data_IF_635922197933
#
_entry.id   IF_635922197933
#
_cell.length_a   1.000
_cell.length_b   1.000
_cell.length_c   1.000
_cell.angle_alpha   90.00
_cell.angle_beta   90.00
_cell.angle_gamma   90.00
#
_symmetry.space_group_name_H-M   'P 1'
#
loop_
_entity.id
_entity.type
_entity.pdbx_description
1 polymer ?
#
# COMPACT_ATOMS: atom_id res chain seq x y z
N UNK A 1 0.17 9.09 29.39
CA UNK A 1 -1.03 9.14 28.54
C UNK A 1 -0.83 9.21 27.00
N UNK A 2 -0.94 7.81 26.24
CA UNK A 2 -0.69 7.42 24.57
C UNK A 2 -1.72 8.26 23.75
N UNK A 3 -2.28 8.38 24.07
CA UNK A 3 -3.51 9.42 23.20
C UNK A 3 -2.77 10.12 21.79
N UNK A 4 -2.12 11.82 22.31
CA UNK A 4 -1.83 12.61 21.51
C UNK A 4 -0.69 11.98 20.79
N UNK A 5 0.54 11.79 21.27
CA UNK A 5 1.74 11.35 20.62
C UNK A 5 1.13 10.38 19.58
N UNK A 6 0.45 9.34 19.71
CA UNK A 6 0.45 8.27 18.99
C UNK A 6 -0.62 8.67 17.63
N UNK A 7 -1.47 9.40 17.80
CA UNK A 7 -2.33 9.80 17.27
C UNK A 7 -1.67 11.00 15.60
N UNK A 8 -0.92 11.98 16.06
CA UNK A 8 0.60 12.17 15.59
C UNK A 8 1.13 11.58 14.46
N UNK A 9 1.80 10.76 15.51
CA UNK A 9 2.69 9.78 14.47
C UNK A 9 1.79 8.59 13.34
N UNK A 10 0.77 8.60 13.64
CA UNK A 10 -0.13 7.34 12.73
C UNK A 10 -0.49 8.78 11.48
N UNK A 11 -0.86 9.81 11.91
CA UNK A 11 -1.32 10.31 11.07
C UNK A 11 -0.34 10.60 10.15
N UNK A 12 1.23 10.94 10.64
CA UNK A 12 1.96 11.50 9.37
C UNK A 12 2.71 10.34 8.90
N UNK A 13 1.99 9.04 9.25
CA UNK A 13 2.54 7.42 8.80
C UNK A 13 1.22 7.85 7.61
N UNK A 14 0.27 8.07 8.03
CA UNK A 14 -0.66 7.77 7.08
C UNK A 14 -0.36 8.49 5.64
N UNK A 15 0.01 9.93 5.96
CA UNK A 15 0.41 10.78 5.19
C UNK A 15 1.78 10.63 4.10
N UNK A 16 2.81 9.48 5.06
CA UNK A 16 3.62 9.69 4.09
C UNK A 16 3.46 8.50 2.98
N UNK A 17 2.34 7.58 3.42
CA UNK A 17 1.76 6.11 2.42
C UNK A 17 1.17 6.69 1.37
N UNK A 18 0.37 7.81 1.60
CA UNK A 18 -0.33 8.76 0.55
C UNK A 18 0.68 9.38 -0.27
N UNK A 19 1.38 9.85 0.24
CA UNK A 19 2.63 10.48 -0.74
C UNK A 19 3.21 9.94 -1.45
N UNK A 20 3.60 8.35 -1.53
CA UNK A 20 4.05 7.40 -2.37
C UNK A 20 3.09 6.67 -2.85
N UNK A 21 2.35 6.34 -2.31
CA UNK A 21 0.79 5.50 -2.76
C UNK A 21 0.09 6.34 -3.55
N UNK A 22 0.19 6.82 -4.11
CA UNK A 22 -1.06 7.96 -5.01
C UNK A 22 -1.50 7.76 -6.03
N UNK A 23 -2.95 8.39 -6.47
CA UNK A 23 -3.34 8.12 -6.99
C UNK A 23 -2.97 8.25 -8.60
N UNK A 24 -2.42 9.33 -8.65
CA UNK A 24 -1.47 9.98 -10.07
C UNK A 24 -0.64 8.62 -10.58
N UNK A 25 0.51 7.94 -9.33
CA UNK A 25 1.63 6.75 -9.98
C UNK A 25 0.62 5.76 -9.99
N UNK A 26 -0.47 5.52 -8.96
CA UNK A 26 -1.26 4.37 -9.24
C UNK A 26 -2.03 3.93 -10.71
N UNK A 27 -2.64 5.11 -10.67
CA UNK A 27 -3.35 4.79 -12.34
C UNK A 27 -2.55 5.09 -13.40
N UNK A 28 -0.75 5.59 -13.27
CA UNK A 28 -0.29 5.26 -14.56
C UNK A 28 0.09 3.91 -14.44
N UNK A 29 0.44 3.12 -13.29
CA UNK A 29 0.87 1.62 -13.43
C UNK A 29 -0.05 0.89 -13.69
N UNK A 30 -1.65 0.92 -13.45
CA UNK A 30 -2.06 -0.26 -13.36
C UNK A 30 -3.30 0.00 -14.71
N UNK A 31 -3.63 1.49 -14.96
CA UNK A 31 -4.41 2.05 -15.96
C UNK A 31 -5.42 2.19 -15.32
N UNK A 32 -6.33 1.68 -14.23
CA UNK A 32 -7.34 2.14 -13.84
C UNK A 32 -7.48 2.94 -13.58
N UNK A 33 -8.77 3.46 -13.43
CA UNK A 33 -9.52 5.12 -13.36
C UNK A 33 -11.25 4.81 -12.73
N UNK A 34 -11.18 6.03 -12.39
CA UNK A 34 -12.66 6.76 -11.45
C UNK A 34 -12.91 4.78 -10.33
N UNK A 35 -14.10 4.20 -10.06
CA UNK A 35 -14.05 3.80 -8.92
C UNK A 35 -13.41 2.78 -8.75
N UNK A 36 -13.03 1.97 -9.65
CA UNK A 36 -12.19 0.87 -9.65
C UNK A 36 -10.58 1.10 -9.34
N UNK A 37 -10.08 2.36 -9.76
CA UNK A 37 -9.21 2.71 -9.18
C UNK A 37 -8.94 2.91 -7.59
N UNK A 38 -10.04 3.61 -7.37
CA UNK A 38 -10.00 3.83 -5.60
C UNK A 38 -10.21 2.54 -4.90
N UNK A 39 -11.00 1.57 -5.50
CA UNK A 39 -11.14 0.42 -4.70
C UNK A 39 -9.99 -0.35 -5.03
N UNK A 40 -9.28 -0.60 -5.75
CA UNK A 40 -7.58 -1.46 -5.85
C UNK A 40 -6.78 -0.43 -4.95
N UNK A 41 -6.96 1.20 -4.75
CA UNK A 41 -6.00 1.34 -3.47
C UNK A 41 -6.57 1.32 -2.42
N UNK A 42 -7.74 0.81 -1.91
CA UNK A 42 -8.00 0.90 -1.18
C UNK A 42 -7.93 -0.89 -0.39
N UNK A 43 -7.90 -1.39 -1.59
CA UNK A 43 -7.89 -2.91 -1.20
C UNK A 43 -6.44 -3.20 -1.15
N UNK A 44 -4.96 -2.45 -1.29
CA UNK A 44 -3.88 -2.79 -1.77
C UNK A 44 -3.25 -1.50 -1.23
N UNK A 45 -3.40 -0.91 -0.64
CA UNK A 45 -2.96 -0.10 0.69
C UNK A 45 -1.67 -0.49 0.83
N UNK A 46 -0.73 -0.26 0.90
CA UNK A 46 0.50 -1.03 1.63
C UNK A 46 1.03 -0.68 2.64
N UNK A 47 1.55 -1.14 3.72
CA UNK A 47 2.00 -1.04 4.90
C UNK A 47 2.69 0.17 5.23
N UNK A 48 2.78 1.41 6.46
CA UNK A 48 3.80 2.20 6.32
C UNK A 48 5.68 1.49 6.17
N UNK A 49 5.21 0.28 6.47
CA UNK A 49 6.72 -0.32 7.04
C UNK A 49 7.71 -0.87 5.75
N UNK A 50 6.70 -1.42 4.96
CA UNK A 50 6.94 -0.83 3.19
C UNK A 50 7.19 -0.22 2.74
N UNK A 51 6.38 0.70 2.97
CA UNK A 51 6.12 2.25 2.20
C UNK A 51 7.67 2.93 2.49
N UNK A 52 8.15 2.89 3.74
CA UNK A 52 9.50 3.12 4.27
C UNK A 52 10.64 2.35 3.81
N UNK A 53 10.65 0.88 3.42
CA UNK A 53 11.71 0.46 3.36
C UNK A 53 11.99 0.30 1.71
N UNK A 54 10.70 0.39 1.34
CA UNK A 54 11.02 -0.30 -0.57
C UNK A 54 11.67 0.93 -1.08
N UNK A 55 12.38 0.79 -2.16
CA UNK A 55 12.98 1.75 -2.94
C UNK A 55 11.85 1.76 -4.53
N UNK A 56 12.30 2.28 -4.91
CA UNK A 56 11.34 3.22 -6.13
C UNK A 56 11.15 1.67 -7.01
N UNK A 57 11.92 1.06 -7.14
CA UNK A 57 11.54 -0.31 -8.56
C UNK A 57 10.97 -1.20 -7.73
N UNK A 58 11.36 -1.77 -6.28
CA UNK A 58 10.56 -2.25 -5.54
C UNK A 58 9.13 -1.80 -5.19
N UNK A 59 8.57 -0.83 -4.96
CA UNK A 59 7.25 -0.31 -4.65
C UNK A 59 6.74 -0.14 -6.04
N UNK A 60 7.17 0.27 -7.80
CA UNK A 60 6.46 -0.24 -8.59
C UNK A 60 6.17 -1.30 -8.83
N UNK A 61 6.80 -2.12 -8.36
CA UNK A 61 6.93 -3.67 -8.72
C UNK A 61 5.65 -4.30 -7.71
N UNK A 62 5.74 -3.58 -6.76
CA UNK A 62 4.72 -4.05 -5.59
C UNK A 62 3.36 -3.67 -6.06
N UNK A 63 3.40 -2.36 -6.56
CA UNK A 63 1.76 -1.93 -7.81
C UNK A 63 1.51 -2.94 -8.63
N UNK A 64 2.15 -3.04 -9.36
CA UNK A 64 2.36 -3.84 -10.10
C UNK A 64 1.99 -5.80 -10.28
N UNK A 65 2.55 -6.47 -9.20
CA UNK A 65 1.95 -7.11 -8.67
C UNK A 65 0.73 -7.26 -8.38
N UNK A 66 0.24 -6.39 -7.09
CA UNK A 66 -1.17 -6.24 -7.00
C UNK A 66 -2.24 -6.02 -7.77
N UNK A 67 -1.76 -5.20 -9.04
CA UNK A 67 -2.95 -5.42 -9.99
C UNK A 67 -3.29 -6.70 -10.60
N UNK A 68 -2.17 -7.15 -11.23
CA UNK A 68 -1.83 -8.73 -11.36
C UNK A 68 -3.15 -9.99 -9.93
N UNK A 69 -2.91 -9.40 -9.38
CA UNK A 69 -3.98 -10.16 -7.67
C UNK A 69 -5.77 -9.43 -7.93
N UNK A 70 -5.18 -8.37 -8.17
CA UNK A 70 -6.63 -7.43 -8.17
C UNK A 70 -7.76 -8.20 -9.16
N UNK A 71 -6.87 -8.64 -10.26
CA UNK A 71 -7.41 -8.99 -11.58
C UNK A 71 -8.02 -10.10 -11.33
N UNK A 72 -7.57 -10.88 -10.80
CA UNK A 72 -7.42 -12.38 -10.42
C UNK A 72 -8.27 -12.60 -9.45
N UNK A 73 -8.84 -11.60 -8.78
CA UNK A 73 -9.92 -11.55 -7.18
C UNK A 73 -8.83 -11.93 -6.27
N UNK A 74 -7.64 -12.06 -6.24
CA UNK A 74 -6.58 -12.67 -5.12
C UNK A 74 -6.71 -11.71 -3.90
N UNK A 75 -6.49 -11.83 -2.97
CA UNK A 75 -6.06 -11.05 -1.51
C UNK A 75 -5.15 -10.29 -1.48
N UNK A 76 -4.83 -9.41 -1.21
CA UNK A 76 -3.43 -8.55 -1.04
C UNK A 76 -2.38 -9.44 -1.04
N UNK A 77 -1.02 -9.26 -0.94
CA UNK A 77 0.21 -9.75 -0.44
C UNK A 77 0.34 -9.88 1.32
N UNK A 78 0.36 -10.87 2.15
CA UNK A 78 0.69 -10.01 3.31
C UNK A 78 2.71 -10.35 3.67
N UNK A 79 2.68 -8.97 4.20
CA UNK A 79 3.56 -8.87 4.24
C UNK A 79 4.34 -9.73 5.52
N UNK A 80 5.60 -9.72 5.68
CA UNK A 80 6.66 -10.41 6.40
C UNK A 80 5.91 -10.24 8.06
N UNK A 81 4.78 -10.13 8.80
CA UNK A 81 4.53 -10.04 9.76
C UNK A 81 4.00 -11.65 9.76
N UNK A 82 3.02 -11.94 8.67
CA UNK A 82 2.72 -13.23 9.12
C UNK A 82 3.80 -14.44 8.16
N UNK A 83 4.77 -13.67 8.04
CA UNK A 83 6.07 -14.91 7.71
C UNK A 83 6.81 -15.02 8.88
N UNK A 84 6.93 -14.06 9.83
CA UNK A 84 7.46 -14.35 10.83
C UNK A 84 6.26 -15.11 11.81
N UNK A 85 5.18 -14.74 11.85
CA UNK A 85 4.01 -15.87 13.35
C UNK A 85 3.88 -17.44 12.32
N UNK A 86 4.71 -17.48 11.47
CA UNK A 86 4.37 -18.98 10.75
C UNK A 86 5.43 -19.76 10.91
N UNK A 87 6.47 -18.95 11.58
CA UNK A 87 7.62 -19.19 11.66
C UNK A 87 8.08 -19.99 13.33
#
# INVERSE_FOLDING_TARGET
>A
MLGFQQRLLLEEQEKFIDYRFNKALVRRLTLLEGAELEKFMQLFRPSYLFTKLSGDYEFRLYIKQSLYRYKRGLPPLVWEEENLLDQ
#
